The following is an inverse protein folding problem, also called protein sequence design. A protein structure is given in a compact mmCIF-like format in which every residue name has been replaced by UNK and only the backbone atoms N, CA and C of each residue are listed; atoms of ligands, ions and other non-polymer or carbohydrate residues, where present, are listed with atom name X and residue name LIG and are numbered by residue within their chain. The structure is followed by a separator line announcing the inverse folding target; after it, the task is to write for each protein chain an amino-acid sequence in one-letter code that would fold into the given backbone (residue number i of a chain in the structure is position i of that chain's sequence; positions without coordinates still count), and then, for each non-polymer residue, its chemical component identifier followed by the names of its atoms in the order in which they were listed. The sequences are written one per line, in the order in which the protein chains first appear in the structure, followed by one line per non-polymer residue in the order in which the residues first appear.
data_IF_491828068175
#
_entry.id   IF_491828068175
#
_cell.length_a   1.000
_cell.length_b   1.000
_cell.length_c   1.000
_cell.angle_alpha   90.00
_cell.angle_beta   90.00
_cell.angle_gamma   90.00
#
_symmetry.space_group_name_H-M   'P 1'
#
loop_
_entity.id
_entity.type
_entity.pdbx_description
1 polymer ?
#
# COMPACT_ATOMS: atom_id res chain seq x y z
N UNK A 1 -9.98 2.26 6.12
CA UNK A 1 -9.12 2.98 6.20
C UNK A 1 -8.50 3.31 5.06
N UNK A 2 -8.52 4.98 4.85
CA UNK A 2 -7.68 5.40 3.71
C UNK A 2 -6.16 5.49 4.58
N UNK A 3 -5.34 5.08 4.17
CA UNK A 3 -4.16 5.14 4.43
C UNK A 3 -2.87 5.72 3.68
N UNK A 4 -1.71 6.39 4.41
CA UNK A 4 -0.78 7.15 3.74
C UNK A 4 0.25 6.02 3.51
N UNK A 5 1.11 6.47 2.46
CA UNK A 5 2.76 5.57 2.29
C UNK A 5 3.64 6.10 3.62
N UNK A 6 4.52 4.53 3.92
CA UNK A 6 5.37 5.56 4.78
C UNK A 6 6.49 6.85 3.99
N UNK A 7 6.70 8.08 5.00
CA UNK A 7 7.25 8.32 3.97
C UNK A 7 9.11 8.79 4.09
N UNK A 8 9.77 7.66 4.92
CA UNK A 8 10.98 7.16 4.40
C UNK A 8 11.06 6.15 3.35
N UNK A 9 9.84 5.42 3.31
CA UNK A 9 9.52 4.83 1.58
C UNK A 9 8.83 5.58 0.13
N UNK A 10 8.23 6.90 0.50
CA UNK A 10 8.21 7.52 -0.16
C UNK A 10 9.97 8.35 -0.81
N UNK A 11 10.25 8.27 0.14
CA UNK A 11 11.71 9.24 0.28
C UNK A 11 12.82 8.11 -0.59
N UNK A 12 12.85 6.83 -0.31
CA UNK A 12 13.50 6.15 -1.17
C UNK A 12 13.07 6.25 -2.42
N UNK A 13 11.98 5.85 -2.59
CA UNK A 13 11.40 5.67 -4.07
C UNK A 13 11.80 6.77 -4.96
N UNK A 14 11.93 8.19 -4.46
CA UNK A 14 11.76 8.93 -4.98
C UNK A 14 13.52 9.62 -5.54
N UNK A 15 14.37 8.76 -4.20
CA UNK A 15 15.58 8.50 -4.68
C UNK A 15 16.34 7.66 -5.71
N UNK A 16 15.94 6.32 -5.88
CA UNK A 16 15.96 5.56 -6.23
C UNK A 16 15.53 5.23 -7.63
N UNK A 17 14.83 6.50 -8.11
CA UNK A 17 14.30 6.20 -9.30
C UNK A 17 14.40 7.81 -9.88
N UNK A 18 15.89 8.57 -9.00
CA UNK A 18 15.91 9.87 -9.49
C UNK A 18 14.89 11.02 -9.80
N UNK A 19 13.76 11.03 -9.19
CA UNK A 19 12.56 11.83 -9.07
C UNK A 19 12.91 12.75 -8.60
N UNK A 20 12.27 14.39 -8.44
CA UNK A 20 12.04 15.71 -7.85
C UNK A 20 10.84 15.43 -7.24
N UNK A 21 10.61 15.33 -5.99
CA UNK A 21 9.43 15.01 -5.09
C UNK A 21 8.36 16.15 -5.42
N UNK A 22 9.27 17.53 -5.61
CA UNK A 22 8.44 18.67 -5.90
C UNK A 22 7.57 19.06 -7.34
N UNK A 23 8.36 18.51 -8.18
CA UNK A 23 7.86 18.20 -9.46
C UNK A 23 6.35 18.05 -9.75
N UNK A 24 5.73 18.63 -10.32
CA UNK A 24 4.05 18.42 -10.45
C UNK A 24 3.41 17.36 -11.43
N UNK A 25 2.40 17.02 -10.59
CA UNK A 25 1.96 15.43 -11.38
C UNK A 25 0.83 15.89 -11.33
N UNK A 26 -0.14 15.33 -12.57
CA UNK A 26 -1.73 15.41 -12.49
C UNK A 26 -2.05 14.12 -12.74
N UNK A 27 -2.99 13.95 -11.26
CA UNK A 27 -3.27 12.78 -10.66
C UNK A 27 -4.80 12.44 -11.46
N UNK A 28 -5.31 11.79 -11.75
CA UNK A 28 -6.79 11.50 -12.23
C UNK A 28 -7.99 11.52 -11.31
N UNK A 29 -9.16 12.36 -11.28
CA UNK A 29 -9.51 13.06 -10.41
C UNK A 29 -9.27 13.26 -8.96
N UNK A 30 -8.03 13.88 -8.90
CA UNK A 30 -7.69 14.50 -7.76
C UNK A 30 -7.61 15.68 -8.55
N UNK A 31 -6.48 15.80 -9.40
CA UNK A 31 -5.92 17.46 -10.09
C UNK A 31 -4.13 17.02 -10.23
N UNK A 32 -3.74 18.43 -10.11
CA UNK A 32 -2.16 18.26 -9.56
C UNK A 32 -2.18 18.53 -8.78
N UNK A 33 -0.80 17.53 -8.24
CA UNK A 33 0.14 18.06 -7.27
C UNK A 33 1.27 17.36 -7.39
N UNK A 34 2.11 17.97 -6.32
CA UNK A 34 3.87 17.29 -6.10
C UNK A 34 4.00 15.78 -5.91
N UNK A 35 4.61 15.16 -6.94
CA UNK A 35 4.96 13.56 -6.99
C UNK A 35 4.82 13.36 -5.51
N UNK A 36 5.95 13.67 -4.93
CA UNK A 36 5.35 13.33 -3.22
C UNK A 36 4.57 12.96 -2.81
N UNK A 37 3.51 13.99 -2.49
CA UNK A 37 2.27 13.96 -1.91
C UNK A 37 1.36 12.74 -2.66
N UNK A 38 1.68 12.83 -4.22
CA UNK A 38 1.58 11.38 -5.25
C UNK A 38 1.42 10.54 -4.19
N UNK A 39 2.62 10.19 -4.35
CA UNK A 39 3.18 8.48 -3.70
C UNK A 39 2.47 8.26 -2.72
N UNK A 40 2.68 9.76 -1.71
CA UNK A 40 2.52 9.44 -0.43
C UNK A 40 0.85 8.67 -0.34
N UNK A 41 -0.26 9.57 -1.15
CA UNK A 41 -1.46 9.54 -0.57
C UNK A 41 -2.27 8.56 -1.28
N UNK A 42 -2.16 8.46 -3.06
CA UNK A 42 -2.95 8.14 -4.00
C UNK A 42 -1.85 6.67 -4.60
N UNK A 43 -0.92 6.67 -4.75
CA UNK A 43 -0.33 4.82 -5.38
C UNK A 43 0.45 4.34 -4.56
N UNK A 44 -0.10 2.92 -4.79
CA UNK A 44 0.46 1.61 -3.90
C UNK A 44 2.05 1.56 -4.47
N UNK A 45 3.25 1.74 -3.15
CA UNK A 45 4.55 1.39 -3.65
C UNK A 45 5.29 0.58 -2.62
N UNK A 46 4.20 -0.07 -1.54
CA UNK A 46 4.41 -1.13 -1.02
C UNK A 46 4.26 -2.53 -1.53
N UNK A 47 3.47 -2.40 -2.51
CA UNK A 47 3.21 -4.08 -3.46
C UNK A 47 3.41 -3.61 -4.83
N UNK A 48 4.58 -3.66 -5.23
CA UNK A 48 4.76 -3.52 -6.66
C UNK A 48 4.03 -4.21 -7.34
N UNK A 49 3.27 -3.55 -8.58
CA UNK A 49 2.52 -3.71 -9.41
C UNK A 49 3.29 -4.57 -10.47
N UNK A 50 2.92 -6.20 -11.77
CA UNK A 50 3.15 -6.15 -12.38
C UNK A 50 3.57 -5.13 -13.67
N UNK A 51 2.77 -4.37 -13.70
CA UNK A 51 3.49 -3.03 -14.63
C UNK A 51 4.27 -2.02 -13.90
N UNK A 52 4.35 -2.43 -12.87
CA UNK A 52 5.72 -1.44 -12.07
C UNK A 52 6.95 -2.79 -12.70
N UNK A 53 7.00 -3.66 -12.34
CA UNK A 53 7.91 -4.80 -12.48
C UNK A 53 8.08 -4.65 -13.63
N UNK A 54 7.30 -4.65 -15.12
CA UNK A 54 7.61 -4.86 -16.30
C UNK A 54 8.25 -3.32 -16.56
N UNK A 55 7.87 -2.35 -16.12
CA UNK A 55 8.54 -0.79 -16.75
C UNK A 55 10.16 -1.19 -16.08
N UNK A 56 9.87 -1.48 -14.73
CA UNK A 56 11.90 -1.43 -14.45
C UNK A 56 12.57 -3.03 -15.43
N UNK A 57 11.67 -3.58 -15.92
CA UNK A 57 13.06 -4.59 -16.29
C UNK A 57 12.69 -4.26 -17.94
N UNK A 58 12.09 -3.31 -17.85
CA UNK A 58 12.31 -2.81 -19.84
C UNK A 58 13.62 -1.65 -19.52
N UNK A 59 13.85 -0.94 -18.33
CA UNK A 59 14.31 0.11 -18.09
C UNK A 59 16.00 -0.53 -17.77
N UNK A 60 16.22 -1.36 -17.16
CA UNK A 60 17.06 -1.80 -16.79
C UNK A 60 17.85 -3.01 -17.46
N UNK A 61 16.77 -3.25 -18.36
CA UNK A 61 17.27 -4.39 -19.88
C UNK A 61 17.32 -5.75 -18.28
N UNK A 62 16.93 -6.17 -17.59
CA UNK A 62 16.80 -7.05 -16.70
C UNK A 62 16.05 -8.41 -17.58
N UNK A 63 16.80 -9.02 -17.82
CA UNK A 63 16.17 -10.73 -17.94
C UNK A 63 15.76 -11.28 -17.17
N UNK A 64 16.48 -10.97 -15.34
CA UNK A 64 15.70 -11.85 -14.42
C UNK A 64 14.50 -11.44 -14.41
N UNK A 65 13.87 -10.06 -14.63
CA UNK A 65 12.77 -9.64 -13.91
C UNK A 65 12.00 -10.02 -15.15
N UNK A 66 12.63 -10.12 -16.16
CA UNK A 66 11.67 -10.62 -17.40
C UNK A 66 11.40 -11.65 -17.16
N UNK A 67 11.95 -12.69 -16.83
CA UNK A 67 11.67 -14.52 -16.77
C UNK A 67 10.62 -14.54 -15.73
N UNK A 68 11.11 -13.87 -14.37
CA UNK A 68 9.77 -13.90 -13.24
C UNK A 68 8.77 -13.30 -13.73
N UNK A 69 8.59 -12.21 -15.01
CA UNK A 69 7.07 -11.86 -15.18
C UNK A 69 6.44 -12.77 -16.24
N UNK A 70 7.30 -13.98 -17.36
CA UNK A 70 6.87 -14.85 -17.90
C UNK A 70 7.02 -16.01 -17.73
N UNK A 71 8.05 -16.75 -17.99
CA UNK A 71 8.36 -18.08 -17.74
C UNK A 71 8.19 -18.47 -16.06
N UNK A 72 9.17 -17.94 -15.45
CA UNK A 72 9.41 -18.19 -14.17
C UNK A 72 8.12 -17.63 -13.09
N UNK A 73 6.55 -17.82 -13.99
CA UNK A 73 5.63 -16.75 -13.14
C UNK A 73 5.36 -17.39 -11.31
N UNK A 74 5.24 -18.52 -11.55
CA UNK A 74 5.44 -18.86 -10.46
C UNK A 74 5.91 -18.51 -8.92
N UNK A 75 7.34 -18.27 -9.26
CA UNK A 75 7.86 -17.69 -8.36
C UNK A 75 8.07 -16.45 -7.97
N UNK A 76 7.50 -15.65 -8.44
CA UNK A 76 7.17 -14.20 -8.60
C UNK A 76 6.69 -14.00 -7.56
N UNK A 77 5.69 -14.78 -6.95
CA UNK A 77 5.18 -14.83 -5.26
C UNK A 77 6.43 -14.61 -4.19
N UNK A 78 7.53 -15.75 -4.24
CA UNK A 78 8.06 -15.93 -3.48
C UNK A 78 9.44 -14.59 -3.85
N UNK A 79 9.42 -14.81 -4.97
CA UNK A 79 10.42 -13.39 -4.70
C UNK A 79 10.22 -12.09 -4.43
N UNK A 80 8.75 -11.51 -4.30
CA UNK A 80 8.14 -10.46 -4.06
C UNK A 80 8.05 -10.44 -2.19
N UNK A 81 8.43 -11.83 -1.73
CA UNK A 81 8.10 -11.43 -0.08
C UNK A 81 8.84 -10.43 0.22
N UNK A 82 8.56 -9.78 1.08
CA UNK A 82 9.21 -8.95 1.74
C UNK A 82 9.63 -7.41 0.79
N UNK A 83 9.45 -7.66 0.04
CA UNK A 83 9.71 -6.62 -1.01
C UNK A 83 9.12 -5.59 -1.25
N UNK A 84 9.14 -4.41 -1.49
CA UNK A 84 8.65 -3.52 -1.74
C UNK A 84 9.44 -2.90 -3.01
N UNK A 85 8.84 -1.58 -3.52
CA UNK A 85 9.12 -1.05 -4.90
C UNK A 85 10.42 -0.30 -4.81
N UNK A 86 10.80 0.00 -3.65
CA UNK A 86 12.20 0.52 -3.08
C UNK A 86 13.27 -0.56 -3.52
N UNK A 87 13.06 -2.02 -3.20
CA UNK A 87 14.01 -3.00 -2.93
C UNK A 87 14.08 -3.27 -4.53
N UNK A 88 12.88 -2.94 -5.48
CA UNK A 88 13.11 -3.76 -6.80
C UNK A 88 13.68 -2.35 -7.64
N UNK A 89 13.40 -1.32 -7.15
CA UNK A 89 14.30 -0.17 -7.84
C UNK A 89 15.95 0.03 -7.46
N UNK A 90 16.29 -0.48 -5.98
CA UNK A 90 17.39 -0.72 -5.56
C UNK A 90 18.29 -1.98 -6.57
N UNK A 91 17.69 -2.70 -6.56
CA UNK A 91 18.10 -3.74 -7.37
C UNK A 91 18.41 -3.78 -8.77
N UNK A 92 17.49 -2.97 -9.40
CA UNK A 92 17.46 -3.02 -10.98
C UNK A 92 17.34 -1.46 -10.86
N UNK A 93 18.72 -0.63 -10.96
CA UNK A 93 18.66 0.58 -10.92
C UNK A 93 18.58 0.98 -12.37
N UNK A 94 17.35 2.14 -12.80
CA UNK A 94 16.81 2.88 -14.02
C UNK A 94 16.85 3.98 -13.83
N UNK A 95 16.46 5.07 -15.13
CA UNK A 95 15.98 5.85 -14.91
C UNK A 95 14.37 5.76 -15.58
N UNK A 96 13.78 6.57 -14.60
CA UNK A 96 12.51 6.37 -15.01
C UNK A 96 11.68 8.28 -15.37
N UNK A 97 10.68 8.52 -16.24
CA UNK A 97 10.18 9.80 -15.64
C UNK A 97 8.85 9.68 -14.75
N UNK A 98 8.17 10.90 -14.03
CA UNK A 98 7.29 10.65 -13.22
C UNK A 98 6.29 9.77 -13.70
N UNK A 99 6.03 10.47 -14.59
CA UNK A 99 4.60 10.06 -15.53
C UNK A 99 4.47 8.35 -16.01
N UNK A 100 5.93 7.86 -16.57
CA UNK A 100 5.88 6.49 -16.52
C UNK A 100 5.76 5.39 -15.19
N UNK A 101 6.48 5.91 -14.19
CA UNK A 101 6.21 5.38 -12.83
C UNK A 101 5.08 5.23 -12.28
N UNK A 102 4.60 6.58 -12.72
CA UNK A 102 3.32 6.60 -12.12
C UNK A 102 1.56 5.89 -12.60
N UNK A 103 2.24 5.55 -14.10
CA UNK A 103 1.27 5.10 -14.82
C UNK A 103 1.70 3.57 -14.83
N UNK A 104 2.48 3.19 -14.23
CA UNK A 104 2.53 1.95 -13.76
C UNK A 104 2.37 1.06 -12.50
N UNK A 105 2.04 2.63 -11.70
CA UNK A 105 1.76 2.07 -10.25
C UNK A 105 0.08 1.65 -10.27
N UNK A 106 -0.19 1.21 -9.20
CA UNK A 106 -1.44 0.48 -9.11
C UNK A 106 -2.44 1.92 -7.73
N UNK A 107 -3.57 2.32 -7.80
CA UNK A 107 -3.67 3.73 -6.91
C UNK A 107 -3.91 2.85 -5.36
N UNK A 108 -3.55 3.57 -4.64
CA UNK A 108 -3.53 3.12 -2.63
C UNK A 108 -4.97 2.65 -2.91
N UNK A 109 -5.16 1.79 -2.06
CA UNK A 109 -6.38 0.96 -1.82
C UNK A 109 -6.66 1.00 -0.52
N UNK A 110 -7.96 1.57 0.32
CA UNK A 110 -8.15 1.50 1.94
C UNK A 110 -8.07 0.24 2.44
N UNK A 111 -7.64 -0.10 3.75
CA UNK A 111 -7.70 -1.27 4.16
C UNK A 111 -8.37 -1.31 5.28
N UNK A 112 -9.48 -2.95 4.78
CA UNK A 112 -11.18 -2.78 5.60
C UNK A 112 -10.59 -3.66 7.15
N UNK A 113 -10.87 -3.25 8.38
CA UNK A 113 -10.35 -3.80 9.34
C UNK A 113 -12.24 -4.14 10.00
N UNK A 114 -12.50 -5.08 11.11
CA UNK A 114 -13.00 -5.28 11.59
C UNK A 114 -13.61 -4.87 12.60
N UNK A 115 -14.69 -4.01 13.11
CA UNK A 115 -15.04 -3.56 13.84
C UNK A 115 -14.98 -4.30 15.35
N UNK A 116 -14.55 -3.93 16.47
CA UNK A 116 -14.28 -5.10 17.37
C UNK A 116 -14.95 -4.27 18.54
N UNK A 117 -15.92 -3.09 18.98
CA UNK A 117 -16.40 -2.55 19.34
C UNK A 117 -18.36 -2.54 19.25
N UNK A 118 -19.02 -2.60 19.97
CA UNK A 118 -20.46 -2.52 20.05
C UNK A 118 -20.89 -1.11 19.83
N UNK A 119 -21.67 -0.10 19.01
CA UNK A 119 -22.25 0.76 19.32
C UNK A 119 -23.14 0.85 20.25
N UNK A 120 -23.67 0.08 20.83
CA UNK A 120 -24.91 0.43 22.31
C UNK A 120 -23.53 0.38 23.63
N UNK A 121 -22.58 -0.25 23.65
CA UNK A 121 -21.74 0.07 24.74
C UNK A 121 -20.70 1.11 24.64
N UNK A 122 -20.72 1.97 23.17
CA UNK A 122 -19.60 2.46 22.76
C UNK A 122 -20.10 3.64 21.53
N UNK A 123 -20.92 4.60 22.31
CA UNK A 123 -21.77 5.25 21.33
C UNK A 123 -20.67 6.59 20.88
N UNK A 124 -21.11 6.47 18.98
CA UNK A 124 -20.16 7.51 18.37
C UNK A 124 -18.68 7.00 18.28
N UNK A 125 -18.38 5.76 18.58
CA UNK A 125 -16.39 5.00 18.72
C UNK A 125 -16.95 4.19 17.87
N UNK A 126 -15.79 3.53 17.50
CA UNK A 126 -14.99 2.59 16.65
C UNK A 126 -13.99 1.76 17.51
N UNK A 127 -13.57 0.72 17.59
CA UNK A 127 -13.04 0.06 18.28
C UNK A 127 -12.32 -0.56 17.06
N UNK A 128 -10.96 -0.53 16.89
CA UNK A 128 -10.13 -1.31 15.84
C UNK A 128 -9.08 -2.09 16.68
N UNK A 129 -8.82 -3.90 16.35
CA UNK A 129 -7.41 -4.62 16.97
C UNK A 129 -6.84 -4.54 15.70
N UNK A 130 -5.41 -3.66 15.65
CA UNK A 130 -4.72 -3.77 14.63
C UNK A 130 -3.31 -3.82 15.44
N UNK A 131 -2.67 -5.30 14.52
CA UNK A 131 -1.56 -5.73 14.32
C UNK A 131 -0.51 -4.94 13.63
N UNK A 132 0.70 -4.34 14.21
CA UNK A 132 1.94 -3.28 13.13
C UNK A 132 2.32 -4.03 12.56
N UNK A 133 2.17 -4.59 11.42
CA UNK A 133 3.41 -5.54 10.50
C UNK A 133 4.62 -4.83 10.15
N UNK A 134 5.50 -5.35 10.44
CA UNK A 134 6.97 -4.66 10.22
C UNK A 134 7.70 -6.22 9.85
N UNK A 135 8.48 -5.94 8.93
CA UNK A 135 9.41 -6.86 8.71
C UNK A 135 11.32 -6.53 7.74
N UNK A 136 11.85 -7.09 8.80
CA UNK A 136 13.18 -6.05 8.25
C UNK A 136 12.99 -4.75 8.59
N UNK A 137 14.12 -3.51 7.68
CA UNK A 137 13.29 -2.41 7.62
C UNK A 137 11.63 -2.21 6.69
N UNK A 138 11.28 -2.92 6.24
CA UNK A 138 9.87 -2.48 5.72
C UNK A 138 8.85 -2.63 6.54
N UNK A 139 7.82 -1.89 6.52
CA UNK A 139 6.45 -1.51 7.24
C UNK A 139 5.27 -1.81 6.39
N UNK A 140 4.17 -2.45 7.27
CA UNK A 140 3.08 -2.69 6.07
C UNK A 140 2.06 -1.22 6.31
N UNK A 141 1.41 -0.84 4.63
CA UNK A 141 1.23 0.58 4.64
C UNK A 141 -0.08 0.84 6.19
N UNK A 142 -0.92 0.60 5.76
CA UNK A 142 -1.65 0.83 6.72
C UNK A 142 -2.15 0.72 8.08
N UNK A 143 -1.32 -0.52 8.65
CA UNK A 143 -1.23 -1.09 9.99
C UNK A 143 -0.26 -0.08 11.21
N UNK A 144 0.81 0.26 10.08
CA UNK A 144 1.80 0.95 10.60
C UNK A 144 1.35 2.64 10.59
N UNK A 145 0.45 2.74 9.63
CA UNK A 145 0.48 4.24 9.71
C UNK A 145 -0.74 4.68 10.98
N UNK A 146 -1.04 3.41 11.16
CA UNK A 146 -2.51 3.52 12.35
C UNK A 146 -1.52 3.48 13.41
N UNK A 147 -0.57 3.16 13.50
CA UNK A 147 0.36 2.76 14.96
C UNK A 147 1.34 3.79 15.10
N UNK A 148 1.95 3.93 14.21
CA UNK A 148 2.75 5.21 14.66
C UNK A 148 2.70 6.20 14.07
N UNK A 149 1.80 6.68 12.84
CA UNK A 149 1.80 7.93 12.34
C UNK A 149 0.48 8.87 12.67
N UNK A 150 -0.60 8.31 12.79
CA UNK A 150 -1.47 9.08 13.57
C UNK A 150 -1.57 9.65 14.62
N UNK A 151 -1.14 9.33 15.69
CA UNK A 151 -1.03 9.87 17.10
C UNK A 151 -2.72 10.05 17.75
N UNK A 152 -3.11 11.27 17.71
CA UNK A 152 -4.49 11.85 17.99
C UNK A 152 -4.53 12.78 16.91
N UNK A 153 -4.54 12.67 15.66
CA UNK A 153 -4.78 13.42 14.28
C UNK A 153 -6.06 12.06 13.83
N UNK A 154 -6.94 13.03 12.96
CA UNK A 154 -7.74 12.27 11.92
C UNK A 154 -7.17 11.28 11.12
N UNK A 155 -8.14 10.39 10.89
CA UNK A 155 -8.23 9.33 9.78
C UNK A 155 -9.23 9.03 8.87
N UNK A 156 -9.29 9.26 7.69
CA UNK A 156 -10.11 9.08 6.55
C UNK A 156 -10.29 7.62 7.20
N UNK A 157 -11.67 7.13 6.93
CA UNK A 157 -12.27 6.12 6.77
C UNK A 157 -13.98 6.10 6.19
N UNK A 158 -14.19 4.85 6.32
CA UNK A 158 -15.85 4.48 6.31
C UNK A 158 -16.14 3.34 6.84
N UNK A 159 -17.43 3.14 6.65
CA UNK A 159 -18.09 2.08 7.74
C UNK A 159 -18.72 0.96 5.93
N UNK A 160 -18.61 -0.21 6.20
CA UNK A 160 -18.95 -1.25 5.62
C UNK A 160 -19.66 -2.44 6.33
N UNK A 161 -21.17 -2.36 5.94
CA UNK A 161 -21.51 -3.41 6.08
C UNK A 161 -21.56 -4.81 5.72
N UNK A 162 -20.82 -5.87 6.72
CA UNK A 162 -21.10 -7.18 6.29
C UNK A 162 -22.63 -7.79 6.55
N UNK A 163 -23.21 -8.33 5.33
CA UNK A 163 -24.33 -9.21 5.38
C UNK A 163 -23.89 -10.57 5.70
N UNK A 164 -22.62 -11.11 5.96
CA UNK A 164 -22.56 -12.83 6.06
C UNK A 164 -21.76 -12.90 7.60
N UNK A 165 -21.40 -11.52 8.13
CA UNK A 165 -21.05 -11.67 9.23
C UNK A 165 -21.68 -11.13 10.20
N UNK A 166 -22.47 -11.85 11.06
CA UNK A 166 -23.39 -11.84 12.18
C UNK A 166 -23.90 -12.32 13.09
N UNK A 167 -23.80 -11.67 14.24
CA UNK A 167 -24.21 -12.95 15.30
C UNK A 167 -25.27 -13.59 14.50
N UNK A 168 -25.50 -15.32 15.04
CA UNK A 168 -26.41 -16.11 14.93
C UNK A 168 -27.69 -15.53 15.69
N UNK A 169 -29.31 -15.94 15.24
CA UNK A 169 -30.34 -15.25 15.75
C UNK A 169 -30.54 -16.40 17.39
N UNK A 170 -29.76 -17.56 17.35
CA UNK A 170 -29.92 -18.64 17.75
C UNK A 170 -28.81 -18.38 18.95
N UNK A 171 -29.09 -17.87 20.53
CA UNK A 171 -28.40 -17.33 21.51
C UNK A 171 -27.31 -18.63 21.93
N UNK A 172 -27.89 -20.17 21.42
CA UNK A 172 -27.44 -21.21 22.07
C UNK A 172 -25.98 -21.85 20.79
N UNK A 173 -26.13 -21.36 20.00
CA UNK A 173 -24.76 -21.06 18.78
C UNK A 173 -24.03 -20.81 19.69
N UNK A 174 -22.50 -21.64 20.22
CA UNK A 174 -21.35 -21.32 20.26
C UNK A 174 -20.16 -20.52 19.52
N UNK A 175 -20.01 -19.45 19.66
CA UNK A 175 -19.11 -17.80 18.78
C UNK A 175 -17.79 -18.32 19.44
N UNK A 176 -16.50 -18.30 18.18
CA UNK A 176 -15.57 -17.94 18.61
C UNK A 176 -14.98 -16.83 18.32
N UNK A 177 -14.67 -15.98 19.06
CA UNK A 177 -14.11 -14.91 18.57
C UNK A 177 -12.96 -14.18 18.81
#
# INVERSE_FOLDING_TARGET
VWPRNCPELVEEVLELARLDGEQRVNVAKVGELPLREALSSHFEIARPSNEALALVAERSASNELRSLLGERKAELKDWLWGRQLADVLQAYPAEHSAGELLGSLKRLQPRLYSISSSPKAHAGEVHLTVSAVRYGKRKGVASTFLADRVGNGEVPLFVQSNKYFRVPQDGDVPMIM
#
